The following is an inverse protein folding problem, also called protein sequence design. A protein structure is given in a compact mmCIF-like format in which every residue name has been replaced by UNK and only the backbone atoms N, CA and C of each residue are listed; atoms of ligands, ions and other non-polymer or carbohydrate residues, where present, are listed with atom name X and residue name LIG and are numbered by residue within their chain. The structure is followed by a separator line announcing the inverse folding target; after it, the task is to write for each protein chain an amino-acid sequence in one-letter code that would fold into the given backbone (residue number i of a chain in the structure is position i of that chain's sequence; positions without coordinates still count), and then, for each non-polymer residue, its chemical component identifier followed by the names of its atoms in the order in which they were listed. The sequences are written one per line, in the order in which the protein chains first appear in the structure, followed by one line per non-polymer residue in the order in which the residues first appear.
data_IF_472564073871
#
_entry.id   IF_472564073871
#
_cell.length_a   1.000
_cell.length_b   1.000
_cell.length_c   1.000
_cell.angle_alpha   90.00
_cell.angle_beta   90.00
_cell.angle_gamma   90.00
#
_symmetry.space_group_name_H-M   'P 1'
#
loop_
_entity.id
_entity.type
_entity.pdbx_description
1 polymer ?
#
# COMPACT_ATOMS: atom_id res chain seq x y z
N UNK A 1 16.49 -0.15 1.05
CA UNK A 1 15.65 -0.02 0.38
C UNK A 1 14.38 0.38 0.51
N UNK A 2 13.26 1.68 0.06
CA UNK A 2 12.07 1.71 0.96
C UNK A 2 11.32 2.18 -0.51
N UNK A 3 9.86 1.68 0.03
CA UNK A 3 8.78 2.53 -0.99
C UNK A 3 8.76 3.93 -0.93
N UNK A 4 8.75 4.48 -1.88
CA UNK A 4 8.56 5.92 -2.06
C UNK A 4 7.00 6.08 -1.88
N UNK A 5 6.92 7.84 -1.35
CA UNK A 5 5.66 7.67 -1.41
C UNK A 5 4.13 7.89 -2.33
N UNK A 6 4.82 7.77 -3.75
CA UNK A 6 4.24 7.71 -4.41
C UNK A 6 4.22 6.46 -5.53
N UNK A 7 4.89 5.09 -5.16
CA UNK A 7 5.19 3.67 -5.83
C UNK A 7 4.38 3.43 -5.11
N UNK A 8 3.66 2.45 -6.00
CA UNK A 8 2.53 1.44 -5.86
C UNK A 8 3.48 0.13 -5.30
N UNK A 9 2.48 -0.46 -4.73
CA UNK A 9 3.72 -1.86 -3.96
C UNK A 9 3.72 -3.01 -4.66
N UNK A 10 3.36 -2.83 -5.85
CA UNK A 10 3.54 -4.19 -7.09
C UNK A 10 4.87 -3.44 -7.15
N UNK A 11 5.05 -2.24 -7.97
CA UNK A 11 6.66 -2.04 -8.33
C UNK A 11 7.39 -2.15 -7.32
N UNK A 12 7.08 -1.32 -5.85
CA UNK A 12 8.25 -1.76 -5.07
C UNK A 12 8.57 -2.90 -4.82
N UNK A 13 7.57 -3.88 -4.72
CA UNK A 13 7.99 -5.44 -4.75
C UNK A 13 9.21 -6.18 -5.52
N UNK A 14 8.64 -5.43 -6.75
CA UNK A 14 9.36 -6.14 -8.02
C UNK A 14 10.91 -5.60 -8.05
N UNK A 15 10.69 -4.39 -8.23
CA UNK A 15 12.12 -3.71 -7.62
C UNK A 15 13.18 -4.28 -6.56
N UNK A 16 12.19 -4.82 -5.40
CA UNK A 16 13.10 -5.39 -4.38
C UNK A 16 13.37 -6.85 -4.72
N UNK A 17 12.35 -7.57 -5.05
CA UNK A 17 12.67 -8.84 -5.35
C UNK A 17 14.18 -8.79 -6.55
N UNK A 18 14.32 -8.02 -7.56
CA UNK A 18 15.45 -7.83 -8.57
C UNK A 18 16.48 -7.70 -7.14
N UNK A 19 16.71 -6.86 -6.84
CA UNK A 19 17.89 -6.22 -5.83
C UNK A 19 18.37 -7.69 -4.87
N UNK A 20 17.15 -8.12 -4.35
CA UNK A 20 17.28 -9.44 -3.64
C UNK A 20 18.51 -10.71 -4.46
N UNK A 21 17.70 -10.74 -5.86
CA UNK A 21 18.16 -11.45 -6.74
C UNK A 21 19.77 -11.41 -7.13
N UNK A 22 19.59 -9.45 -7.47
CA UNK A 22 21.07 -9.54 -7.45
C UNK A 22 22.65 -9.74 -6.69
N UNK A 23 21.92 -9.15 -5.49
CA UNK A 23 22.73 -9.54 -4.62
C UNK A 23 22.93 -10.56 -4.13
N UNK A 24 21.82 -11.32 -4.10
CA UNK A 24 22.11 -12.84 -3.50
C UNK A 24 20.86 -13.79 -4.03
N UNK A 25 21.44 -14.54 -5.13
CA UNK A 25 20.39 -15.33 -5.56
C UNK A 25 19.61 -16.66 -5.08
N UNK A 26 20.18 -16.89 -3.58
CA UNK A 26 20.20 -17.65 -2.75
C UNK A 26 19.26 -17.37 -1.78
N UNK A 27 18.86 -16.01 -1.50
CA UNK A 27 18.62 -15.17 -0.10
C UNK A 27 17.29 -16.28 0.28
N UNK A 28 17.27 -16.53 1.11
CA UNK A 28 15.96 -17.24 1.49
C UNK A 28 14.92 -16.37 2.12
N UNK A 29 13.72 -17.15 2.09
CA UNK A 29 12.59 -16.63 1.84
C UNK A 29 11.94 -14.98 3.08
N UNK A 30 12.91 -15.88 4.28
CA UNK A 30 12.43 -15.22 5.52
C UNK A 30 12.87 -14.03 5.86
N UNK A 31 14.30 -13.61 4.85
CA UNK A 31 15.33 -12.65 5.04
C UNK A 31 14.18 -11.69 3.63
N UNK A 32 13.88 -12.21 2.62
CA UNK A 32 13.56 -11.17 1.25
C UNK A 32 12.25 -10.82 2.51
N UNK A 33 11.45 -11.20 2.96
CA UNK A 33 10.13 -11.06 3.47
C UNK A 33 10.32 -10.10 4.51
N UNK A 34 11.50 -10.17 5.53
CA UNK A 34 12.27 -8.88 6.15
C UNK A 34 12.69 -7.74 5.25
N UNK A 35 12.76 -7.68 4.35
CA UNK A 35 13.55 -6.47 3.54
C UNK A 35 11.79 -5.88 2.85
N UNK A 36 10.76 -6.77 2.72
CA UNK A 36 10.01 -6.07 2.52
C UNK A 36 8.77 -5.69 3.33
N UNK A 37 9.15 -6.12 4.47
CA UNK A 37 8.27 -5.64 6.28
C UNK A 37 9.02 -4.08 6.20
N UNK A 38 10.30 -4.37 6.11
CA UNK A 38 11.08 -2.90 6.51
C UNK A 38 11.52 -1.92 5.52
N UNK A 39 10.84 -2.14 4.45
CA UNK A 39 11.13 -1.13 3.24
C UNK A 39 9.43 -0.47 3.36
N UNK A 40 8.53 -1.12 3.68
CA UNK A 40 6.64 -0.63 3.13
C UNK A 40 7.25 0.88 4.33
N UNK A 41 6.24 1.49 3.14
CA UNK A 41 5.53 3.16 3.81
C UNK A 41 4.91 2.48 4.83
N UNK A 42 4.92 3.87 6.01
CA UNK A 42 4.09 3.87 7.71
C UNK A 42 2.46 3.75 7.68
N UNK A 43 2.14 4.07 6.09
CA UNK A 43 0.50 3.99 6.09
C UNK A 43 0.01 2.59 5.45
N UNK A 44 1.31 1.52 4.72
CA UNK A 44 0.37 0.53 4.43
C UNK A 44 1.18 -0.56 5.62
N UNK A 45 2.82 -0.19 6.45
CA UNK A 45 3.24 -1.04 7.32
C UNK A 45 2.45 -1.73 8.61
N UNK A 46 1.70 -1.36 8.81
CA UNK A 46 0.35 -1.69 10.23
C UNK A 46 -0.37 -2.69 9.56
N UNK A 47 -1.10 -2.70 8.54
CA UNK A 47 -1.99 -3.16 8.37
C UNK A 47 -1.52 -4.95 7.67
N UNK A 48 -0.25 -4.46 6.75
CA UNK A 48 0.03 -6.02 5.99
C UNK A 48 0.68 -6.72 7.28
N UNK A 49 1.36 -5.99 8.41
CA UNK A 49 2.15 -6.74 9.51
C UNK A 49 0.57 -8.26 10.08
N UNK A 50 -0.34 -7.24 10.21
CA UNK A 50 -1.43 -7.59 10.66
C UNK A 50 -1.80 -8.73 10.21
N UNK A 51 -1.41 -9.08 8.85
CA UNK A 51 -1.77 -10.51 8.15
C UNK A 51 -0.49 -11.92 8.60
N UNK A 52 0.45 -11.25 8.99
CA UNK A 52 1.35 -12.38 9.15
C UNK A 52 1.82 -13.12 7.71
N UNK A 53 2.15 -12.36 7.01
CA UNK A 53 2.49 -13.32 5.69
C UNK A 53 4.02 -13.97 6.40
N UNK A 54 4.00 -15.00 5.44
CA UNK A 54 5.11 -16.28 5.49
C UNK A 54 5.68 -16.53 4.22
N UNK A 55 5.30 -16.17 3.25
CA UNK A 55 5.95 -15.97 1.51
C UNK A 55 5.66 -14.58 1.35
N UNK A 56 6.92 -14.13 0.42
CA UNK A 56 6.77 -12.77 -0.37
C UNK A 56 5.76 -12.88 -1.26
N UNK A 57 5.06 -13.68 -1.80
CA UNK A 57 3.61 -13.90 -2.81
C UNK A 57 2.47 -13.64 -1.42
N UNK A 58 2.29 -14.39 -0.78
CA UNK A 58 1.31 -13.91 0.14
C UNK A 58 1.49 -12.24 0.92
N UNK A 59 2.37 -11.84 1.29
CA UNK A 59 3.16 -10.34 1.34
C UNK A 59 2.32 -9.58 0.06
N UNK A 60 2.84 -9.82 -1.42
CA UNK A 60 2.44 -9.27 -1.93
C UNK A 60 0.58 -9.06 -2.34
N UNK A 61 0.17 -10.03 -2.03
CA UNK A 61 -1.28 -10.34 -2.07
C UNK A 61 -2.01 -9.80 -1.36
N UNK A 62 -1.57 -9.49 -0.22
CA UNK A 62 -2.52 -8.87 0.87
C UNK A 62 -2.11 -7.07 0.62
N UNK A 63 -0.76 -7.12 0.43
CA UNK A 63 -0.51 -5.49 0.39
C UNK A 63 -1.50 -5.26 -1.18
N UNK A 64 -1.21 -5.26 -2.15
CA UNK A 64 -1.99 -5.12 -3.22
C UNK A 64 -3.56 -4.91 -2.59
N UNK A 65 -4.43 -5.52 -1.83
CA UNK A 65 -5.36 -5.59 -1.42
C UNK A 65 -5.48 -4.88 0.02
N UNK A 66 -4.87 -4.39 0.33
CA UNK A 66 -4.93 -2.99 1.55
C UNK A 66 -4.71 -1.88 0.23
N UNK A 67 -3.66 -1.75 -0.45
CA UNK A 67 -3.72 -0.78 -1.49
C UNK A 67 -5.18 -0.50 -2.33
N UNK A 68 -5.56 -1.44 -2.62
CA UNK A 68 -6.91 -1.59 -3.49
C UNK A 68 -8.04 -0.71 -2.74
N UNK A 69 -8.26 -1.29 -1.19
CA UNK A 69 -9.12 -1.40 -0.07
C UNK A 69 -9.07 0.74 -0.13
N UNK A 70 -7.91 0.92 -0.08
CA UNK A 70 -7.33 2.42 0.55
C UNK A 70 -8.19 3.36 -0.90
N UNK A 71 -7.77 3.14 -2.13
CA UNK A 71 -7.84 3.47 -2.88
C UNK A 71 -9.30 3.67 -3.20
N UNK A 72 -9.95 2.72 -2.74
CA UNK A 72 -12.01 2.98 -2.80
C UNK A 72 -12.52 3.59 -1.47
N UNK A 73 -11.83 3.78 -0.68
CA UNK A 73 -12.20 4.25 0.28
C UNK A 73 -11.91 6.00 0.50
N UNK A 74 -10.40 6.83 -0.40
CA UNK A 74 -10.27 7.89 -0.92
C UNK A 74 -11.29 8.06 -1.97
N UNK A 75 -11.75 7.60 -2.77
CA UNK A 75 -12.96 7.81 -3.58
C UNK A 75 -13.97 7.88 -3.09
N UNK A 76 -14.49 6.86 -1.97
CA UNK A 76 -15.90 7.61 -1.40
C UNK A 76 -15.78 8.53 -0.36
N UNK A 77 -14.56 8.75 0.54
CA UNK A 77 -14.43 10.15 1.10
C UNK A 77 -15.27 11.32 0.00
N UNK A 78 -14.09 11.19 -1.36
CA UNK A 78 -14.35 12.37 -2.34
C UNK A 78 -15.65 12.68 -2.76
N UNK A 79 -16.20 11.72 -2.75
CA UNK A 79 -17.76 11.79 -3.36
C UNK A 79 -18.94 12.07 -2.06
N UNK A 80 -18.58 11.45 -0.91
CA UNK A 80 -18.98 12.11 0.44
C UNK A 80 -18.84 14.17 0.77
N UNK A 81 -17.59 14.14 0.26
CA UNK A 81 -17.39 15.97 0.09
C UNK A 81 -18.08 16.83 -0.60
N UNK A 82 -17.91 16.43 -1.82
CA UNK A 82 -18.51 16.47 -2.93
C UNK A 82 -19.90 16.97 -2.76
N UNK A 83 -20.27 16.01 -2.38
CA UNK A 83 -22.26 16.27 -2.43
C UNK A 83 -22.90 16.82 -1.24
N UNK A 84 -21.93 17.46 0.40
CA UNK A 84 -22.15 18.56 0.58
C UNK A 84 -21.76 20.25 0.64
N UNK A 85 -21.44 20.23 -0.41
CA UNK A 85 -21.43 21.99 -1.28
C UNK A 85 -22.70 22.00 -1.63
N UNK A 86 -24.02 22.57 -1.42
CA UNK A 86 -24.85 23.04 -1.91
C UNK A 86 -25.26 24.56 -1.10
N UNK A 87 -24.26 25.71 -1.40
CA UNK A 87 -25.06 27.11 -0.53
C UNK A 87 -26.59 27.11 -1.05
N UNK A 88 -27.67 26.88 0.00
CA UNK A 88 -28.71 27.05 0.21
C UNK A 88 -29.03 28.87 0.05
N UNK A 89 -29.34 29.25 -1.38
CA UNK A 89 -30.17 30.28 -1.97
C UNK A 89 -31.07 31.25 -0.80
N UNK A 90 -30.61 31.98 -0.03
CA UNK A 90 -31.92 32.11 0.84
C UNK A 90 -32.13 33.76 0.42
N UNK A 91 -32.80 34.08 -0.39
CA UNK A 91 -33.65 35.12 -0.89
C UNK A 91 -34.41 35.48 0.24
N UNK A 92 -34.20 36.56 0.59
CA UNK A 92 -34.94 37.80 1.61
C UNK A 92 -34.64 39.43 1.07
N UNK A 93 -35.58 39.58 0.46
CA UNK A 93 -36.57 41.05 0.74
C UNK A 93 -36.32 42.14 0.77
#
# INVERSE_FOLDING_TARGET
YQQSLHQDVRQYYFELMKLCKEANPLMDESSKLQYLKDGLTSSLRFDILLKNSTTTEEFLKYAQKIEELRSLDEQQGMMEQSSQQQPNLITTS
#
